data_IF_842600250669
#
_entry.id   IF_842600250669
#
_cell.length_a   1.000
_cell.length_b   1.000
_cell.length_c   1.000
_cell.angle_alpha   90.00
_cell.angle_beta   90.00
_cell.angle_gamma   90.00
#
_symmetry.space_group_name_H-M   'P 1'
#
loop_
_entity.id
_entity.type
_entity.pdbx_description
1 polymer ?
#
# COMPACT_ATOMS: atom_id res chain seq x y z
N UNK A 1 3.51 -3.74 16.41
CA UNK A 1 3.41 -4.98 15.48
C UNK A 1 2.17 -6.33 15.67
N UNK A 2 1.82 -6.17 17.20
CA UNK A 2 0.82 -7.17 17.92
C UNK A 2 -1.01 -6.53 17.21
N UNK A 3 -1.22 -5.48 16.39
CA UNK A 3 -2.19 -5.32 16.08
C UNK A 3 -2.49 -5.82 14.31
N UNK A 4 -1.48 -6.77 14.11
CA UNK A 4 -1.30 -6.82 12.32
C UNK A 4 -2.21 -8.13 12.46
N UNK A 5 -2.31 -8.82 13.20
CA UNK A 5 -2.36 -10.45 13.44
C UNK A 5 -3.58 -11.16 13.10
N UNK A 6 -4.84 -10.32 13.71
CA UNK A 6 -5.90 -10.90 13.84
C UNK A 6 -6.94 -11.61 12.99
N UNK A 7 -6.50 -11.39 11.08
CA UNK A 7 -7.31 -11.35 10.22
C UNK A 7 -6.34 -11.81 9.02
N UNK A 8 -4.77 -11.94 9.40
CA UNK A 8 -4.34 -13.21 8.55
C UNK A 8 -4.61 -14.51 8.76
N UNK A 9 -4.62 -15.23 7.27
CA UNK A 9 -5.11 -16.13 7.16
C UNK A 9 -4.36 -17.61 7.97
N UNK A 10 -2.67 -17.54 7.99
CA UNK A 10 -2.80 -18.37 9.03
C UNK A 10 -2.54 -18.04 10.27
N UNK A 11 -3.05 -17.09 10.93
CA UNK A 11 -3.37 -16.88 12.26
C UNK A 11 -5.02 -16.90 12.45
N UNK A 12 -5.63 -17.14 11.32
CA UNK A 12 -7.42 -17.18 11.61
C UNK A 12 -7.23 -18.46 12.47
N UNK A 13 -8.58 -18.15 13.65
CA UNK A 13 -8.91 -19.53 14.51
C UNK A 13 -9.22 -20.62 13.82
N UNK A 14 -9.93 -20.68 12.34
CA UNK A 14 -9.94 -21.80 11.61
C UNK A 14 -9.01 -22.92 11.27
N UNK A 15 -7.93 -21.58 10.74
CA UNK A 15 -6.53 -22.68 10.66
C UNK A 15 -5.54 -22.92 11.82
N UNK A 16 -5.71 -22.33 12.81
CA UNK A 16 -4.67 -22.62 13.96
C UNK A 16 -5.56 -23.90 14.21
N UNK A 17 -7.25 -23.93 14.51
CA UNK A 17 -7.36 -25.71 15.20
C UNK A 17 -7.88 -26.32 13.83
N UNK A 18 -7.22 -26.39 12.69
CA UNK A 18 -7.75 -27.05 11.70
C UNK A 18 -8.79 -27.47 11.13
N UNK A 19 -9.79 -26.49 11.16
CA UNK A 19 -11.04 -26.71 11.80
C UNK A 19 -11.88 -25.81 10.49
N UNK A 20 -13.10 -26.49 9.97
CA UNK A 20 -13.93 -26.08 8.76
C UNK A 20 -14.64 -24.58 8.94
N UNK A 21 -15.56 -24.26 7.81
CA UNK A 21 -16.90 -23.32 8.44
C UNK A 21 -17.97 -24.58 8.76
N UNK A 22 -17.84 -25.40 8.37
CA UNK A 22 -18.96 -26.50 8.57
C UNK A 22 -18.93 -27.33 9.72
N UNK A 23 -17.93 -26.84 10.90
CA UNK A 23 -17.20 -27.96 11.77
C UNK A 23 -18.45 -27.60 12.84
N UNK A 24 -19.70 -28.48 13.57
CA UNK A 24 -19.82 -28.11 14.62
C UNK A 24 -19.04 -27.28 16.11
N UNK A 25 -19.83 -26.95 17.24
CA UNK A 25 -19.35 -26.37 18.19
C UNK A 25 -18.65 -28.01 18.54
N UNK A 26 -19.15 -28.74 18.77
CA UNK A 26 -18.42 -29.63 19.90
C UNK A 26 -17.35 -30.49 18.79
N UNK A 27 -17.09 -30.28 17.64
CA UNK A 27 -16.08 -30.55 16.90
C UNK A 27 -15.16 -29.58 16.72
N UNK A 28 -15.35 -28.19 17.00
CA UNK A 28 -14.58 -26.94 17.51
C UNK A 28 -13.33 -27.67 18.73
N UNK A 29 -14.07 -28.35 19.59
CA UNK A 29 -14.03 -28.42 20.74
C UNK A 29 -12.75 -29.66 21.01
N UNK A 30 -13.27 -30.84 20.39
CA UNK A 30 -12.10 -32.12 20.05
C UNK A 30 -10.76 -31.69 19.22
N UNK A 31 -11.31 -30.84 18.06
CA UNK A 31 -9.91 -30.42 17.25
C UNK A 31 -9.20 -28.97 18.25
N UNK A 32 -9.80 -28.65 18.96
CA UNK A 32 -8.87 -27.44 19.96
C UNK A 32 -7.85 -28.42 20.65
N UNK A 33 -8.75 -29.86 21.32
CA UNK A 33 -7.86 -30.27 22.25
C UNK A 33 -7.09 -31.07 21.54
N UNK A 34 -7.22 -31.76 20.42
CA UNK A 34 -6.07 -32.46 19.40
C UNK A 34 -4.39 -31.79 19.42
N UNK A 35 -5.05 -30.27 19.06
CA UNK A 35 -4.39 -29.48 18.58
C UNK A 35 -3.23 -29.04 19.52
N UNK A 36 -3.81 -28.90 20.60
CA UNK A 36 -3.18 -28.37 21.81
C UNK A 36 -2.07 -29.33 22.14
N UNK A 37 -2.15 -30.50 21.99
CA UNK A 37 -1.11 -31.54 22.02
C UNK A 37 -0.08 -31.53 20.94
N UNK A 38 -0.32 -30.88 19.99
CA UNK A 38 0.56 -30.77 18.73
C UNK A 38 1.41 -29.19 18.64
N UNK A 39 1.15 -28.07 19.60
CA UNK A 39 1.02 -26.94 19.14
C UNK A 39 0.69 -26.09 20.82
N UNK A 40 0.82 -24.92 20.28
CA UNK A 40 0.68 -23.43 21.39
C UNK A 40 -0.28 -23.86 22.34
N UNK A 41 -0.74 -24.40 22.98
CA UNK A 41 -1.98 -24.36 24.22
C UNK A 41 -2.82 -22.98 24.17
N UNK A 42 -2.31 -22.10 24.61
CA UNK A 42 -2.77 -20.73 24.73
C UNK A 42 -3.42 -20.12 23.28
N UNK A 43 -3.35 -20.35 22.24
CA UNK A 43 -3.84 -20.59 20.93
C UNK A 43 -4.78 -21.14 20.84
N UNK A 44 -4.83 -22.49 20.38
CA UNK A 44 -5.73 -22.79 20.30
C UNK A 44 -6.86 -23.08 21.27
N UNK A 45 -6.71 -22.36 23.00
CA UNK A 45 -7.70 -22.22 23.73
C UNK A 45 -8.44 -20.86 23.29
N UNK A 46 -7.50 -19.83 22.99
CA UNK A 46 -8.22 -18.61 22.28
C UNK A 46 -9.12 -18.36 20.76
N UNK A 47 -8.47 -19.62 19.97
CA UNK A 47 -9.06 -20.00 18.58
C UNK A 47 -10.35 -20.53 18.92
N UNK A 48 -10.51 -21.38 20.02
CA UNK A 48 -11.76 -22.19 20.71
C UNK A 48 -12.86 -20.82 21.05
N UNK A 49 -12.24 -20.34 21.38
CA UNK A 49 -13.03 -19.31 22.53
C UNK A 49 -13.78 -18.32 21.54
N UNK A 50 -13.05 -17.83 20.17
CA UNK A 50 -13.73 -17.63 19.37
C UNK A 50 -14.43 -18.23 18.51
N UNK A 51 -14.21 -19.23 17.63
CA UNK A 51 -15.21 -20.35 17.03
C UNK A 51 -16.39 -20.52 17.76
N UNK A 52 -15.98 -20.47 19.23
CA UNK A 52 -17.34 -21.46 19.96
C UNK A 52 -18.52 -20.53 20.16
N UNK A 53 -18.07 -19.21 20.10
CA UNK A 53 -19.25 -17.90 20.46
C UNK A 53 -20.04 -17.39 19.19
N UNK A 54 -20.68 -17.60 19.03
CA UNK A 54 -21.83 -17.27 17.60
C UNK A 54 -20.94 -15.68 17.16
N UNK A 55 -20.92 -14.70 18.05
CA UNK A 55 -21.06 -13.60 17.82
C UNK A 55 -18.95 -13.31 16.97
N UNK A 56 -18.40 -13.80 18.29
CA UNK A 56 -17.16 -13.99 17.56
C UNK A 56 -16.92 -14.58 16.60
N UNK A 57 -17.33 -15.79 16.44
CA UNK A 57 -17.24 -16.39 14.81
C UNK A 57 -17.46 -15.89 13.99
N UNK A 58 -18.22 -15.14 13.52
CA UNK A 58 -18.61 -13.98 12.84
C UNK A 58 -17.13 -13.26 11.87
N UNK A 59 -16.40 -12.55 13.31
CA UNK A 59 -15.43 -12.00 12.50
C UNK A 59 -14.40 -13.39 11.84
N UNK A 60 -14.01 -14.06 12.34
CA UNK A 60 -12.94 -15.53 12.17
C UNK A 60 -13.76 -15.58 10.40
N UNK A 61 -14.96 -15.70 10.45
CA UNK A 61 -15.51 -16.58 9.09
C UNK A 61 -15.72 -15.54 8.29
N UNK A 62 -15.53 -13.92 8.21
CA UNK A 62 -15.59 -13.09 7.26
C UNK A 62 -13.59 -12.73 6.86
N UNK A 63 -12.90 -13.16 7.52
CA UNK A 63 -11.83 -12.84 7.08
C UNK A 63 -10.99 -14.16 7.03
N UNK A 64 -11.76 -15.52 7.02
CA UNK A 64 -11.32 -16.73 6.47
C UNK A 64 -11.92 -16.86 4.51
N UNK A 65 -12.18 -17.82 3.51
CA UNK A 65 -12.76 -17.81 2.57
C UNK A 65 -14.18 -18.02 2.42
N UNK A 66 -14.95 -17.64 2.74
CA UNK A 66 -16.15 -17.93 2.56
C UNK A 66 -16.66 -18.47 1.10
N UNK A 67 -17.21 -19.15 1.30
CA UNK A 67 -17.58 -19.77 0.02
C UNK A 67 -16.49 -20.57 -0.83
N UNK A 68 -15.63 -21.28 -0.25
CA UNK A 68 -14.69 -21.77 -0.65
C UNK A 68 -14.93 -23.06 -0.33
N UNK A 69 -14.52 -24.44 -1.03
CA UNK A 69 -14.94 -25.74 -0.80
C UNK A 69 -13.11 -25.97 0.23
N UNK A 70 -14.02 -26.63 1.22
CA UNK A 70 -12.61 -26.81 2.36
C UNK A 70 -11.45 -28.11 1.55
N UNK A 71 -11.10 -28.10 0.44
CA UNK A 71 -10.83 -29.13 -0.23
C UNK A 71 -10.01 -27.96 -1.04
N UNK A 72 -9.87 -27.40 -1.47
CA UNK A 72 -9.56 -25.52 -2.24
C UNK A 72 -9.30 -24.78 -1.07
N UNK A 73 -9.62 -24.51 -0.09
CA UNK A 73 -9.04 -23.93 0.92
C UNK A 73 -7.41 -24.82 1.44
N UNK A 74 -7.20 -25.98 1.33
CA UNK A 74 -6.65 -26.21 1.74
C UNK A 74 -5.23 -26.88 1.00
N UNK A 75 -5.38 -26.62 -0.86
CA UNK A 75 -4.60 -26.19 -1.59
C UNK A 75 -4.00 -25.02 -1.65
N UNK A 76 -4.71 -23.70 -1.12
CA UNK A 76 -4.74 -22.70 -0.98
C UNK A 76 -3.76 -22.18 0.09
N UNK A 77 -3.77 -22.66 1.27
CA UNK A 77 -3.00 -22.69 2.74
C UNK A 77 -1.57 -23.36 2.38
N UNK A 78 -1.63 -24.70 1.67
CA UNK A 78 -0.36 -25.21 1.46
C UNK A 78 0.71 -24.40 0.19
N UNK A 79 0.00 -23.95 -0.80
CA UNK A 79 0.66 -22.74 -1.42
C UNK A 79 1.00 -21.30 -0.89
N UNK A 80 0.36 -21.06 0.23
CA UNK A 80 0.55 -19.43 1.23
C UNK A 80 1.82 -20.05 2.15
N UNK A 81 2.05 -20.89 2.85
CA UNK A 81 3.24 -21.96 4.04
C UNK A 81 4.33 -22.06 2.64
N UNK A 82 3.88 -22.61 1.69
CA UNK A 82 5.72 -22.78 1.24
C UNK A 82 6.01 -21.90 0.37
N UNK A 83 5.36 -20.51 0.04
CA UNK A 83 6.04 -18.90 0.39
C UNK A 83 6.61 -18.24 1.16
N UNK A 84 6.77 -18.83 2.13
CA UNK A 84 6.98 -18.70 3.73
C UNK A 84 8.98 -18.92 3.57
N UNK A 85 9.11 -19.15 2.54
CA UNK A 85 10.43 -19.97 2.58
C UNK A 85 11.90 -18.26 2.77
N UNK A 86 11.09 -17.32 2.23
CA UNK A 86 11.85 -15.87 2.50
C UNK A 86 11.64 -15.04 3.07
N UNK A 87 10.70 -15.29 4.42
CA UNK A 87 10.42 -13.55 4.19
C UNK A 87 10.27 -13.72 6.03
N UNK A 88 10.84 -14.28 6.64
CA UNK A 88 10.96 -13.60 8.17
C UNK A 88 12.29 -14.44 8.89
N UNK A 89 13.24 -13.40 8.42
CA UNK A 89 14.69 -13.02 9.07
C UNK A 89 14.52 -11.43 9.83
N UNK A 90 13.70 -11.17 10.07
CA UNK A 90 13.31 -9.65 11.27
C UNK A 90 12.20 -10.37 12.31
N UNK A 91 12.47 -11.43 13.30
CA UNK A 91 12.38 -11.27 14.16
C UNK A 91 12.45 -12.34 15.38
N UNK A 92 13.50 -11.82 16.09
CA UNK A 92 14.14 -12.66 17.35
C UNK A 92 13.47 -12.85 18.10
N UNK A 93 11.99 -13.78 18.27
CA UNK A 93 11.03 -14.31 19.13
C UNK A 93 10.79 -15.30 18.77
N UNK A 94 10.45 -16.89 19.21
CA UNK A 94 9.88 -17.66 18.68
C UNK A 94 10.47 -18.61 18.07
N UNK A 95 11.56 -19.31 17.86
CA UNK A 95 11.66 -20.63 17.57
C UNK A 95 10.51 -21.11 16.41
N UNK A 96 10.42 -20.34 15.10
CA UNK A 96 10.65 -22.14 14.60
C UNK A 96 11.31 -21.36 13.01
N UNK A 97 12.11 -22.76 12.45
CA UNK A 97 12.79 -22.21 11.37
C UNK A 97 12.17 -22.60 10.58
N UNK A 98 13.00 -21.61 9.44
CA UNK A 98 12.49 -21.91 7.88
C UNK A 98 12.33 -23.59 7.12
N UNK A 99 11.02 -23.45 6.76
CA UNK A 99 10.64 -24.77 6.94
C UNK A 99 11.38 -25.17 5.46
N UNK A 100 12.66 -25.61 5.40
CA UNK A 100 13.04 -25.94 4.00
C UNK A 100 12.71 -27.19 3.78
N UNK A 101 11.42 -27.80 4.13
CA UNK A 101 11.33 -29.09 3.35
C UNK A 101 9.44 -29.27 3.32
N UNK A 102 8.46 -29.93 2.26
CA UNK A 102 7.43 -30.30 2.16
C UNK A 102 6.89 -30.48 3.05
N UNK A 103 7.86 -31.62 3.67
CA UNK A 103 7.48 -32.80 4.47
C UNK A 103 6.86 -32.20 6.27
N UNK A 104 7.90 -31.35 6.37
CA UNK A 104 7.12 -30.14 7.63
C UNK A 104 5.84 -29.72 7.57
N UNK A 105 5.76 -29.10 6.38
CA UNK A 105 4.56 -28.43 5.71
C UNK A 105 3.72 -29.72 5.90
N UNK A 106 3.70 -30.42 5.70
CA UNK A 106 2.63 -31.87 5.84
C UNK A 106 2.27 -31.73 6.93
N UNK A 107 3.10 -32.00 7.87
CA UNK A 107 2.96 -32.55 9.31
C UNK A 107 2.09 -31.60 9.76
N UNK A 108 2.25 -30.33 9.81
CA UNK A 108 0.93 -28.95 9.73
C UNK A 108 -0.62 -28.83 9.13
N UNK A 109 -0.65 -29.27 8.03
CA UNK A 109 -1.62 -29.52 7.63
C UNK A 109 -2.05 -30.77 7.25
N UNK A 110 -3.25 -31.33 8.15
CA UNK A 110 -3.79 -33.14 8.31
C UNK A 110 -4.38 -33.35 7.51
N UNK A 111 -4.53 -32.85 6.27
CA UNK A 111 -5.40 -33.44 4.77
C UNK A 111 -3.75 -33.85 3.80
N UNK A 112 -2.54 -33.59 4.15
CA UNK A 112 -1.60 -34.02 3.37
C UNK A 112 -1.74 -35.54 2.29
N UNK A 113 -2.48 -36.14 2.85
CA UNK A 113 -2.47 -37.63 2.37
C UNK A 113 -2.77 -38.03 0.42
N UNK A 114 -3.20 -36.31 0.71
CA UNK A 114 -3.86 -35.95 -0.98
C UNK A 114 -3.98 -34.52 -1.29
N UNK A 115 -2.40 -34.24 -1.04
CA UNK A 115 -2.25 -33.16 -1.82
C UNK A 115 -1.91 -33.20 -3.59
N UNK A 116 -2.84 -32.67 -4.40
CA UNK A 116 -2.50 -32.95 -5.97
C UNK A 116 -1.52 -31.59 -6.25
N UNK A 117 -0.95 -31.34 -5.82
CA UNK A 117 0.05 -29.57 -6.05
C UNK A 117 1.83 -30.87 -6.07
N UNK A 118 1.54 -30.53 -7.59
CA UNK A 118 3.03 -31.11 -7.91
C UNK A 118 3.97 -30.13 -7.41
N UNK A 119 5.36 -30.78 -7.07
CA UNK A 119 6.84 -29.91 -7.06
C UNK A 119 6.90 -28.60 -8.02
N UNK A 120 6.51 -29.42 -9.23
CA UNK A 120 6.24 -27.86 -10.26
C UNK A 120 5.54 -26.69 -9.94
N UNK A 121 4.84 -26.79 -9.64
CA UNK A 121 3.81 -25.79 -8.94
C UNK A 121 4.63 -24.87 -8.24
N UNK A 122 5.31 -25.94 -7.49
CA UNK A 122 6.27 -24.76 -6.29
C UNK A 122 7.32 -24.31 -6.71
N UNK A 123 8.09 -24.73 -7.64
CA UNK A 123 9.20 -24.14 -8.74
C UNK A 123 8.52 -23.19 -9.06
N UNK A 124 7.46 -23.23 -10.31
CA UNK A 124 6.57 -22.14 -10.76
C UNK A 124 6.41 -20.32 -10.13
N UNK A 125 5.99 -20.71 -8.88
CA UNK A 125 5.80 -20.45 -7.48
C UNK A 125 7.16 -19.50 -7.11
N UNK A 126 8.21 -20.05 -7.05
CA UNK A 126 9.57 -19.23 -6.59
C UNK A 126 9.83 -18.78 -7.44
N UNK A 127 10.19 -19.06 -8.95
CA UNK A 127 10.48 -18.64 -9.98
C UNK A 127 9.35 -17.09 -10.87
N UNK A 128 8.52 -17.41 -10.10
CA UNK A 128 7.20 -16.24 -10.71
C UNK A 128 7.62 -14.89 -9.62
N UNK A 129 8.78 -14.95 -8.85
CA UNK A 129 9.37 -13.35 -8.17
C UNK A 129 8.22 -12.70 -7.71
N UNK A 130 7.00 -13.30 -6.90
CA UNK A 130 5.84 -12.48 -6.46
C UNK A 130 5.09 -11.72 -7.83
N UNK A 131 5.04 -12.70 -8.94
CA UNK A 131 4.15 -11.90 -10.53
C UNK A 131 3.08 -11.89 -10.10
N UNK A 132 1.83 -10.96 -9.98
CA UNK A 132 0.79 -11.05 -9.79
C UNK A 132 -0.16 -12.01 -10.92
N UNK A 133 0.21 -12.10 -12.43
CA UNK A 133 -0.71 -12.56 -13.32
C UNK A 133 -0.15 -14.34 -13.15
N UNK A 134 0.97 -14.81 -12.65
CA UNK A 134 1.66 -15.60 -12.66
C UNK A 134 0.49 -16.73 -11.30
N UNK A 135 0.89 -15.71 -10.39
CA UNK A 135 0.60 -16.52 -8.83
C UNK A 135 -1.36 -16.56 -8.70
N UNK A 136 -1.94 -15.16 -9.38
CA UNK A 136 -2.89 -15.13 -9.57
C UNK A 136 -3.74 -16.77 -10.27
N UNK A 137 -2.99 -17.02 -10.99
CA UNK A 137 -3.53 -17.75 -12.21
C UNK A 137 -3.60 -19.78 -11.76
N UNK A 138 -2.39 -20.02 -10.97
CA UNK A 138 -2.26 -20.84 -9.64
C UNK A 138 -2.86 -20.98 -9.10
N UNK A 139 -2.98 -19.94 -8.32
CA UNK A 139 -4.16 -19.97 -6.92
C UNK A 139 -5.65 -19.64 -7.22
N UNK A 140 -6.16 -20.04 -8.52
CA UNK A 140 -7.09 -19.33 -8.98
C UNK A 140 -7.89 -18.61 -8.39
N UNK A 141 -7.24 -17.23 -7.83
CA UNK A 141 -7.81 -15.92 -7.27
C UNK A 141 -8.74 -15.36 -7.86
N UNK A 142 -9.12 -15.39 -9.36
CA UNK A 142 -10.24 -14.83 -9.91
C UNK A 142 -11.44 -15.70 -9.84
N UNK A 143 -11.45 -16.64 -9.23
CA UNK A 143 -12.45 -17.73 -9.31
C UNK A 143 -13.09 -18.13 -8.02
N UNK A 144 -12.27 -17.08 -7.11
CA UNK A 144 -13.04 -16.58 -5.43
C UNK A 144 -13.85 -15.85 -5.41
N UNK A 145 -15.04 -16.05 -4.00
CA UNK A 145 -15.49 -14.92 -3.99
C UNK A 145 -14.86 -13.47 -3.48
N UNK A 146 -14.92 -12.12 -3.74
CA UNK A 146 -14.46 -10.92 -3.53
C UNK A 146 -14.33 -11.14 -2.34
N UNK A 147 -14.75 -11.51 -1.18
CA UNK A 147 -14.47 -11.53 0.11
C UNK A 147 -13.23 -12.30 0.32
N UNK A 148 -13.16 -13.85 0.26
CA UNK A 148 -12.36 -14.42 0.04
C UNK A 148 -10.68 -14.16 -0.57
N UNK A 149 -11.41 -13.74 -1.96
CA UNK A 149 -10.10 -13.10 -2.83
C UNK A 149 -9.31 -12.00 -2.21
N UNK A 150 -9.82 -11.05 -1.16
CA UNK A 150 -9.57 -10.17 -0.91
C UNK A 150 -8.94 -10.93 0.87
N UNK A 151 -9.00 -11.57 1.13
CA UNK A 151 -8.77 -12.07 2.44
C UNK A 151 -6.84 -12.84 1.75
N UNK A 152 -7.01 -13.54 0.62
CA UNK A 152 -5.84 -14.30 -0.04
C UNK A 152 -4.93 -13.53 -0.43
N UNK A 153 -5.37 -12.57 -1.22
CA UNK A 153 -4.62 -11.43 -2.06
C UNK A 153 -3.61 -10.46 -0.58
N UNK A 154 -4.41 -10.36 0.40
CA UNK A 154 -3.95 -10.05 1.29
C UNK A 154 -2.82 -10.64 2.40
N UNK A 155 -3.31 -11.60 2.35
CA UNK A 155 -2.22 -12.54 3.11
C UNK A 155 -1.08 -13.36 2.61
N UNK A 156 -1.02 -13.24 0.88
CA UNK A 156 -0.19 -13.35 0.01
C UNK A 156 0.68 -11.89 -0.10
N UNK A 157 0.04 -10.53 0.41
CA UNK A 157 1.13 -9.74 0.22
C UNK A 157 1.97 -9.56 1.17
N UNK A 158 1.94 -10.36 2.40
CA UNK A 158 2.47 -9.99 3.67
C UNK A 158 3.51 -11.02 3.07
N UNK A 159 3.52 -11.54 2.64
CA UNK A 159 4.68 -12.94 1.97
C UNK A 159 5.07 -13.04 0.70
N UNK A 160 5.51 -11.35 0.33
CA UNK A 160 6.07 -11.64 -1.03
C UNK A 160 7.75 -12.01 -1.36
N UNK A 161 8.31 -12.78 -1.75
CA UNK A 161 9.37 -12.55 -1.58
C UNK A 161 10.43 -11.45 -1.98
N UNK A 162 9.83 -10.18 -2.53
CA UNK A 162 10.66 -9.06 -2.67
C UNK A 162 9.23 -7.69 -2.76
N UNK A 163 9.75 -6.81 -2.60
CA UNK A 163 8.43 -5.83 -2.55
C UNK A 163 9.05 -4.98 -3.55
N UNK A 164 9.29 -5.28 -4.64
CA UNK A 164 9.89 -5.16 -5.95
C UNK A 164 7.94 -3.78 -6.42
N UNK A 165 8.72 -2.49 -7.03
CA UNK A 165 7.24 -1.40 -6.54
C UNK A 165 6.35 -1.86 -8.28
N UNK A 166 6.72 -2.61 -9.12
CA UNK A 166 5.92 -3.32 -10.11
C UNK A 166 4.62 -4.34 -9.65
N UNK A 167 5.84 -4.80 -8.90
CA UNK A 167 5.04 -5.93 -8.34
C UNK A 167 4.06 -5.77 -7.19
N UNK A 168 4.30 -4.63 -6.20
CA UNK A 168 3.22 -3.90 -5.48
C UNK A 168 2.52 -3.29 -5.66
N UNK A 169 2.36 -2.34 -6.89
CA UNK A 169 1.08 -1.94 -7.74
C UNK A 169 0.51 -2.79 -7.89
N UNK A 170 0.62 -4.02 -8.61
CA UNK A 170 -0.24 -5.00 -9.10
C UNK A 170 -1.03 -5.77 -8.14
N UNK A 171 -0.17 -6.13 -7.27
CA UNK A 171 -1.06 -6.59 -5.93
C UNK A 171 -2.36 -5.84 -5.27
N UNK A 172 -1.56 -4.35 -5.49
CA UNK A 172 -2.30 -3.25 -4.43
C UNK A 172 -3.79 -2.91 -5.81
N UNK A 173 -3.46 -3.08 -6.83
CA UNK A 173 -4.46 -2.59 -7.70
C UNK A 173 -5.79 -3.85 -7.70
N UNK A 174 -4.95 -5.36 -7.24
CA UNK A 174 -5.78 -6.45 -7.59
C UNK A 174 -6.76 -5.98 -5.87
N UNK A 175 -6.20 -5.70 -4.91
CA UNK A 175 -7.12 -5.98 -3.96
C UNK A 175 -7.77 -4.53 -3.61
N UNK A 176 -7.39 -3.27 -3.99
CA UNK A 176 -8.50 -2.46 -4.70
C UNK A 176 -9.72 -2.83 -5.24
N UNK A 177 -9.39 -3.14 -6.67
CA UNK A 177 -10.79 -4.01 -7.45
C UNK A 177 -11.33 -4.86 -6.93
N UNK A 178 -10.92 -5.82 -5.97
CA UNK A 178 -11.48 -7.31 -5.51
C UNK A 178 -12.50 -6.22 -4.49
N UNK A 179 -12.02 -5.23 -3.66
CA UNK A 179 -12.75 -4.68 -2.74
C UNK A 179 -14.35 -4.07 -3.43
N UNK A 180 -13.92 -3.18 -3.89
CA UNK A 180 -14.88 -2.72 -4.32
C UNK A 180 -16.40 -3.50 -4.86
N UNK A 181 -15.71 -4.64 -5.03
CA UNK A 181 -17.26 -5.52 -5.90
C UNK A 181 -17.07 -6.46 -4.38
N UNK A 182 -17.07 -6.44 -3.11
CA UNK A 182 -17.59 -7.21 -1.96
C UNK A 182 -18.75 -6.69 -1.74
N UNK A 183 -20.17 -7.38 -1.61
CA UNK A 183 -21.39 -6.84 -1.15
C UNK A 183 -21.74 -7.52 -0.10
N UNK A 184 -21.89 -6.67 1.20
CA UNK A 184 -22.50 -7.46 2.69
C UNK A 184 -23.57 -8.72 2.36
N UNK A 185 -24.68 -8.23 1.26
CA UNK A 185 -25.58 -9.47 1.45
C UNK A 185 -25.27 -10.50 0.95
N UNK A 186 -24.35 -10.68 0.00
CA UNK A 186 -24.04 -12.04 -0.61
C UNK A 186 -22.99 -12.61 0.31
N UNK A 187 -22.15 -11.92 1.17
CA UNK A 187 -21.21 -12.23 2.13
C UNK A 187 -22.29 -12.92 3.70
N UNK A 188 -22.95 -11.79 3.38
CA UNK A 188 -24.29 -12.86 4.90
C UNK A 188 -24.80 -14.21 4.30
N UNK A 189 -25.15 -14.14 2.97
CA UNK A 189 -26.09 -15.17 2.17
C UNK A 189 -24.96 -16.60 2.64
N UNK A 190 -23.45 -16.39 1.95
CA UNK A 190 -22.87 -17.79 1.81
C UNK A 190 -22.44 -17.94 3.07
N UNK A 191 -22.23 -16.89 4.33
CA UNK A 191 -21.91 -17.72 5.48
C UNK A 191 -23.19 -18.04 5.88
N UNK A 192 -24.15 -17.95 5.85
CA UNK A 192 -25.08 -18.41 6.58
C UNK A 192 -25.46 -19.97 6.10
N UNK A 193 -25.59 -20.22 5.05
CA UNK A 193 -25.46 -21.82 4.30
C UNK A 193 -24.27 -22.34 5.05
N UNK A 194 -23.24 -22.08 5.43
CA UNK A 194 -21.65 -22.69 5.93
C UNK A 194 -22.40 -23.14 7.88
N UNK A 195 -22.60 -21.65 8.08
CA UNK A 195 -23.82 -22.01 9.71
C UNK A 195 -25.03 -22.83 9.53
N UNK A 196 -25.37 -22.59 8.96
CA UNK A 196 -26.65 -23.94 8.92
C UNK A 196 -26.28 -25.19 8.58
N UNK A 197 -25.02 -25.35 8.25
CA UNK A 197 -24.89 -26.79 8.01
C UNK A 197 -23.64 -27.24 9.15
N UNK A 198 -23.30 -26.31 9.67
CA UNK A 198 -22.44 -26.31 11.10
C UNK A 198 -23.42 -26.38 12.72
N UNK A 199 -24.53 -25.89 12.72
CA UNK A 199 -25.81 -26.12 13.26
C UNK A 199 -25.46 -24.39 14.52
N UNK A 200 -24.78 -23.60 13.66
CA UNK A 200 -24.64 -22.19 14.37
C UNK A 200 -25.98 -21.45 13.64
N UNK A 201 -26.20 -20.29 14.68
CA UNK A 201 -27.39 -19.31 14.14
C UNK A 201 -26.95 -18.71 13.29
N UNK A 202 -27.97 -18.06 12.09
CA UNK A 202 -27.94 -17.39 11.19
C UNK A 202 -27.65 -16.26 11.40
N UNK A 203 -26.75 -15.26 10.63
CA UNK A 203 -26.40 -14.00 11.17
C UNK A 203 -27.43 -13.15 10.53
N UNK A 204 -28.84 -12.40 11.17
CA UNK A 204 -29.55 -12.02 10.85
C UNK A 204 -29.21 -10.46 10.22
N UNK A 205 -28.55 -9.59 11.29
CA UNK A 205 -28.09 -7.92 11.01
C UNK A 205 -27.48 -8.10 10.18
N UNK A 206 -27.55 -7.08 8.81
CA UNK A 206 -26.23 -6.81 7.80
C UNK A 206 -25.48 -5.99 8.49
N UNK A 207 -26.16 -5.29 9.29
CA UNK A 207 -24.74 -4.24 9.98
C UNK A 207 -23.64 -5.05 10.41
N UNK A 208 -23.86 -6.40 11.03
CA UNK A 208 -22.75 -7.01 12.00
C UNK A 208 -21.69 -7.30 10.45
N UNK A 209 -22.05 -7.65 9.31
CA UNK A 209 -21.12 -8.26 8.28
C UNK A 209 -20.24 -7.15 7.65
N UNK A 210 -21.22 -5.81 7.97
CA UNK A 210 -21.04 -4.61 7.51
C UNK A 210 -19.35 -4.16 8.23
N UNK A 211 -19.80 -4.36 9.58
CA UNK A 211 -18.98 -3.80 10.34
C UNK A 211 -17.65 -4.96 10.10
N UNK A 212 -17.85 -6.25 9.66
CA UNK A 212 -16.36 -7.34 9.90
C UNK A 212 -16.02 -6.59 8.68
N UNK A 213 -16.71 -6.33 7.20
CA UNK A 213 -16.14 -5.90 6.50
C UNK A 213 -15.21 -4.62 6.69
N UNK A 214 -15.68 -3.64 7.39
CA UNK A 214 -14.99 -2.47 7.64
C UNK A 214 -13.75 -3.10 8.30
N UNK A 215 -13.56 -4.02 9.36
CA UNK A 215 -12.55 -4.66 10.29
C UNK A 215 -11.67 -5.38 8.84
N UNK A 216 -12.01 -6.18 8.12
CA UNK A 216 -11.07 -6.46 7.03
C UNK A 216 -10.77 -5.20 6.09
N UNK A 217 -11.35 -3.92 5.94
CA UNK A 217 -10.88 -2.55 5.13
C UNK A 217 -9.31 -2.39 5.90
N UNK A 218 -9.69 -2.09 7.47
CA UNK A 218 -8.49 -1.78 7.35
C UNK A 218 -7.43 -2.83 7.86
N UNK A 219 -7.18 -3.79 8.24
CA UNK A 219 -6.76 -5.07 8.11
C UNK A 219 -6.30 -4.66 6.71
N UNK A 220 -6.75 -4.85 5.55
CA UNK A 220 -6.16 -4.79 4.17
C UNK A 220 -5.29 -3.23 4.23
N UNK A 221 -5.55 -2.01 4.54
CA UNK A 221 -5.22 -0.93 4.76
C UNK A 221 -3.50 -1.04 5.45
N UNK A 222 -3.62 -2.00 6.20
CA UNK A 222 -2.31 -2.57 7.16
C UNK A 222 -1.45 -2.84 6.84
N UNK A 223 -2.05 -3.87 5.30
CA UNK A 223 -1.06 -4.80 4.39
C UNK A 223 -0.60 -4.04 3.72
N UNK A 224 -1.61 -2.76 2.78
CA UNK A 224 -1.02 -2.21 2.01
C UNK A 224 0.57 -0.91 1.73
N UNK A 225 0.00 -0.29 3.71
CA UNK A 225 1.45 -0.15 4.26
C UNK A 225 2.30 -0.47 4.58
N UNK A 226 2.70 -1.60 4.53
CA UNK A 226 3.12 -2.73 5.12
C UNK A 226 4.18 -3.19 3.60
N UNK A 227 3.38 -3.49 2.46
CA UNK A 227 3.99 -3.69 1.41
C UNK A 227 4.93 -2.55 0.66
N UNK A 228 4.27 -0.98 1.07
CA UNK A 228 4.94 0.34 0.58
C UNK A 228 5.93 0.38 1.53
N UNK A 229 5.84 0.04 2.81
CA UNK A 229 7.07 0.63 3.61
C UNK A 229 8.08 -0.37 3.43
N UNK A 230 8.29 -1.08 2.77
CA UNK A 230 8.96 -2.56 2.49
C UNK A 230 9.91 -2.19 1.10
N UNK A 231 8.98 -1.32 0.65
CA UNK A 231 9.81 -0.52 -0.59
C UNK A 231 10.64 0.34 -0.37
N UNK A 232 11.76 0.32 -0.71
CA UNK A 232 13.17 0.87 0.05
C UNK A 232 13.41 2.47 -0.42
N UNK A 233 12.83 2.60 -1.86
CA UNK A 233 13.38 4.06 -2.31
C UNK A 233 11.78 4.70 -1.64
N UNK A 234 11.79 5.73 -0.84
CA UNK A 234 10.74 6.67 -0.75
C UNK A 234 9.94 7.17 -2.03
N UNK A 235 10.67 7.59 -3.47
CA UNK A 235 10.24 8.27 -4.71
C UNK A 235 9.86 7.14 -5.14
N UNK A 236 10.16 5.84 -5.20
CA UNK A 236 9.62 4.67 -5.77
C UNK A 236 8.19 4.03 -4.85
N UNK A 237 8.17 4.80 -4.03
CA UNK A 237 6.74 4.48 -3.18
C UNK A 237 5.76 5.13 -3.89
N UNK A 238 6.01 6.66 -3.81
CA UNK A 238 5.29 7.51 -3.94
C UNK A 238 4.84 7.16 -5.48
N UNK A 239 5.44 6.81 -6.70
CA UNK A 239 5.62 6.53 -8.17
C UNK A 239 4.39 5.20 -7.90
N UNK A 240 4.56 4.34 -7.15
CA UNK A 240 3.86 3.16 -6.81
C UNK A 240 2.00 3.83 -6.39
N UNK A 241 2.39 4.66 -5.60
CA UNK A 241 0.72 5.30 -4.96
C UNK A 241 0.40 6.02 -6.32
N UNK A 242 0.94 6.75 -6.81
CA UNK A 242 0.80 7.53 -8.11
C UNK A 242 -0.04 6.77 -9.15
N UNK A 243 0.83 5.25 -9.70
CA UNK A 243 0.54 4.26 -10.74
C UNK A 243 -1.06 3.80 -9.98
N UNK A 244 -1.16 3.49 -8.58
CA UNK A 244 -2.52 2.98 -8.71
C UNK A 244 -3.51 3.80 -8.14
N UNK A 245 -3.17 5.14 -8.21
CA UNK A 245 -4.05 6.39 -8.16
C UNK A 245 -5.00 6.44 -9.94
N UNK A 246 -3.74 6.71 -10.38
CA UNK A 246 -3.86 6.58 -12.12
C UNK A 246 -4.72 5.92 -12.49
N UNK A 247 -4.35 4.38 -12.55
CA UNK A 247 -5.03 3.63 -12.87
C UNK A 247 -6.22 3.08 -12.33
N UNK A 248 -6.41 3.43 -11.11
CA UNK A 248 -8.10 2.61 -10.35
C UNK A 248 -8.79 3.99 -10.72
N UNK A 249 -8.40 5.43 -11.00
CA UNK A 249 -9.25 6.42 -10.97
C UNK A 249 -10.56 6.21 -12.33
N UNK A 250 -11.88 6.21 -12.31
CA UNK A 250 -12.46 5.96 -13.33
C UNK A 250 -12.67 7.38 -13.95
N UNK A 251 -12.25 7.31 -15.41
CA UNK A 251 -12.13 8.51 -16.11
C UNK A 251 -13.69 9.17 -16.16
N UNK A 252 -14.73 8.76 -15.81
CA UNK A 252 -15.95 9.38 -15.93
C UNK A 252 -16.37 10.05 -15.07
N UNK A 253 -16.22 8.80 -13.49
CA UNK A 253 -16.97 9.59 -12.86
C UNK A 253 -15.66 10.38 -11.77
N UNK A 254 -14.48 10.67 -12.20
CA UNK A 254 -13.30 11.15 -11.75
C UNK A 254 -13.43 10.30 -9.73
N UNK A 255 -13.62 9.15 -9.80
CA UNK A 255 -14.03 8.97 -8.07
C UNK A 255 -12.83 7.89 -7.65
N UNK A 256 -12.80 7.85 -6.75
CA UNK A 256 -11.63 7.00 -5.87
C UNK A 256 -12.12 5.79 -5.66
N UNK A 257 -11.94 4.41 -5.72
CA UNK A 257 -11.82 3.49 -4.93
C UNK A 257 -11.65 4.09 -3.66
N UNK A 258 -12.48 3.33 -2.24
CA UNK A 258 -11.81 3.86 -0.97
C UNK A 258 -10.42 3.55 -0.29
N UNK A 259 -10.44 2.02 -1.27
CA UNK A 259 -8.81 1.39 -1.06
C UNK A 259 -7.24 2.69 -1.56
N UNK A 260 -7.87 3.13 -2.46
CA UNK A 260 -6.93 4.09 -3.26
C UNK A 260 -6.59 5.39 -2.65
N UNK A 261 -8.21 5.84 -1.65
CA UNK A 261 -7.55 6.68 -0.87
C UNK A 261 -6.92 6.43 0.47
N UNK A 262 -7.35 5.47 1.15
CA UNK A 262 -6.73 4.38 2.39
C UNK A 262 -5.18 4.61 1.98
N UNK A 263 -4.71 4.15 0.43
CA UNK A 263 -3.24 3.80 0.25
C UNK A 263 -2.43 4.85 0.05
N UNK A 264 -3.21 6.02 -0.02
CA UNK A 264 -2.92 7.60 0.22
C UNK A 264 -2.01 8.02 1.19
N UNK A 265 -3.12 7.70 2.11
CA UNK A 265 -3.39 8.01 3.38
C UNK A 265 -2.05 7.15 4.33
N UNK A 266 -2.39 6.18 3.92
CA UNK A 266 -1.12 5.08 4.13
C UNK A 266 0.38 5.58 3.75
N UNK A 267 0.56 6.29 2.49
CA UNK A 267 1.68 6.84 2.09
C UNK A 267 1.83 7.96 2.81
N UNK A 268 0.80 8.97 2.67
CA UNK A 268 1.21 10.05 3.59
C UNK A 268 1.71 9.94 5.29
N UNK A 269 1.44 8.93 5.95
CA UNK A 269 1.71 8.82 7.40
C UNK A 269 2.90 8.31 6.99
N UNK A 270 3.62 7.67 6.42
CA UNK A 270 5.30 6.67 6.26
C UNK A 270 6.00 8.36 5.48
N UNK A 271 5.31 8.95 4.59
CA UNK A 271 6.42 9.85 3.85
C UNK A 271 6.50 11.19 4.84
N UNK A 272 5.80 11.84 5.79
CA UNK A 272 5.78 12.74 6.24
C UNK A 272 7.17 13.42 7.30
N UNK A 273 7.85 12.27 7.56
CA UNK A 273 9.17 11.93 8.11
C UNK A 273 10.45 12.96 6.70
N UNK A 274 10.59 12.15 5.72
CA UNK A 274 11.34 12.45 4.72
C UNK A 274 11.05 13.48 4.20
N UNK A 275 9.26 14.17 3.53
CA UNK A 275 9.16 15.20 3.27
C UNK A 275 9.59 16.76 4.46
N UNK A 276 9.75 16.36 5.09
CA UNK A 276 10.03 17.59 6.22
C UNK A 276 11.27 17.28 6.11
N UNK A 277 12.47 16.74 5.60
CA UNK A 277 13.60 16.12 5.54
C UNK A 277 14.10 17.30 3.86
N UNK A 278 13.25 17.25 3.35
CA UNK A 278 13.60 17.43 1.63
C UNK A 278 12.95 19.14 1.80
N UNK A 279 12.19 19.13 2.48
CA UNK A 279 11.89 20.64 2.71
C UNK A 279 12.99 21.64 3.56
N UNK A 280 13.29 21.02 4.56
CA UNK A 280 14.64 21.55 5.30
C UNK A 280 15.89 22.34 4.13
N UNK A 281 16.05 20.60 3.11
CA UNK A 281 16.99 21.02 2.16
C UNK A 281 16.78 22.25 1.63
N UNK A 282 15.59 22.18 1.01
CA UNK A 282 14.87 23.38 0.13
C UNK A 282 15.11 24.34 0.86
N UNK A 283 15.35 24.93 1.75
CA UNK A 283 15.16 26.16 2.79
C UNK A 283 16.74 26.23 2.94
N UNK A 284 17.30 25.32 2.70
CA UNK A 284 19.06 25.57 3.16
C UNK A 284 19.43 26.02 1.93
N UNK A 285 19.20 24.76 0.75
CA UNK A 285 19.45 25.66 -0.72
C UNK A 285 19.30 26.97 -0.91
N UNK A 286 17.87 27.44 -0.60
CA UNK A 286 17.83 29.00 -1.01
C UNK A 286 18.37 29.66 -0.14
N UNK A 287 18.88 29.77 1.24
CA UNK A 287 20.06 30.24 1.98
C UNK A 287 21.67 30.03 1.30
N UNK A 288 21.81 29.18 0.65
CA UNK A 288 23.38 28.38 0.11
C UNK A 288 23.22 29.99 -0.85
N UNK A 289 22.04 29.79 -2.04
CA UNK A 289 22.05 30.65 -3.20
C UNK A 289 22.31 31.90 -2.72
N UNK A 290 21.70 32.33 -2.52
CA UNK A 290 21.28 34.21 -1.36
C UNK A 290 22.49 34.58 -1.09
N UNK A 291 23.10 33.65 -0.11
CA UNK A 291 24.83 33.99 0.07
C UNK A 291 25.90 33.51 -0.90
N UNK A 292 25.84 32.89 -1.61
CA UNK A 292 26.83 32.49 -2.63
C UNK A 292 26.68 33.79 -3.72
N UNK A 293 25.00 34.16 -4.17
CA UNK A 293 25.26 35.56 -5.36
C UNK A 293 25.89 36.57 -4.19
N UNK A 294 25.80 36.90 -3.00
CA UNK A 294 25.97 38.34 -2.66
C UNK A 294 27.49 38.51 -2.16
N UNK A 295 28.73 36.85 -2.11
CA UNK A 295 29.30 36.79 -2.19
C UNK A 295 30.72 36.44 -3.63
N UNK A 296 29.54 36.94 -4.44
CA UNK A 296 30.08 36.85 -6.17
C UNK A 296 30.99 35.49 -6.27
N UNK A 297 30.56 34.01 -5.56
CA UNK A 297 31.17 33.06 -5.56
C UNK A 297 31.00 32.77 -7.50
N UNK A 298 32.19 31.80 -7.71
CA UNK A 298 32.76 31.32 -8.91
C UNK A 298 31.43 31.02 -9.46
N UNK A 299 31.32 31.32 -11.05
CA UNK A 299 30.01 31.13 -11.52
C UNK A 299 29.78 29.62 -11.78
N UNK A 300 30.52 28.25 -11.79
CA UNK A 300 30.73 27.42 -12.13
C UNK A 300 30.05 26.46 -10.24
N UNK A 301 30.33 27.11 -9.55
CA UNK A 301 30.19 26.48 -8.35
C UNK A 301 28.28 26.83 -7.93
N UNK A 302 28.06 28.39 -8.36
CA UNK A 302 26.75 29.06 -8.05
C UNK A 302 25.92 28.25 -8.65
N UNK A 303 26.44 27.28 -10.14
CA UNK A 303 24.80 26.99 -11.04
C UNK A 303 24.90 25.48 -10.55
N UNK A 304 26.06 25.21 -10.12
CA UNK A 304 25.98 23.72 -9.66
C UNK A 304 24.76 23.64 -8.43
N UNK A 305 25.08 24.78 -7.33
CA UNK A 305 23.77 24.81 -6.42
C UNK A 305 22.50 24.90 -6.27
N UNK A 306 22.32 25.91 -7.60
CA UNK A 306 21.44 26.09 -8.15
C UNK A 306 20.41 24.47 -8.98
N UNK A 307 21.46 23.89 -9.66
CA UNK A 307 20.83 22.61 -9.75
C UNK A 307 20.58 21.86 -8.88
N UNK A 308 21.51 21.80 -7.56
CA UNK A 308 21.10 20.50 -6.48
C UNK A 308 19.44 21.06 -6.30
N UNK A 309 18.97 22.29 -5.94
CA UNK A 309 17.95 23.38 -5.65
C UNK A 309 16.89 22.35 -6.56
N UNK A 310 17.13 23.04 -8.22
CA UNK A 310 16.12 22.02 -8.77
C UNK A 310 15.61 20.87 -8.98
N UNK A 311 16.76 20.07 -8.40
CA UNK A 311 16.80 18.43 -8.74
C UNK A 311 16.08 18.49 -7.05
N UNK A 312 16.04 18.98 -6.21
CA UNK A 312 15.67 18.30 -4.90
C UNK A 312 13.73 19.15 -5.32
N UNK A 313 13.68 20.13 -5.33
CA UNK A 313 11.97 20.22 -5.93
C UNK A 313 11.50 19.68 -6.56
N UNK A 314 12.04 18.72 -7.68
CA UNK A 314 11.42 17.82 -8.65
C UNK A 314 11.58 16.77 -7.88
N UNK A 315 12.47 16.50 -7.12
CA UNK A 315 12.26 14.89 -6.30
C UNK A 315 10.81 15.20 -4.90
N UNK A 316 11.63 16.05 -4.56
CA UNK A 316 10.38 16.13 -3.46
C UNK A 316 8.95 16.58 -3.84
N UNK A 317 8.81 17.13 -4.82
CA UNK A 317 7.26 17.20 -5.93
C UNK A 317 6.74 15.68 -5.96
N UNK A 318 7.67 14.90 -6.87
CA UNK A 318 7.14 13.51 -6.66
C UNK A 318 6.95 12.85 -5.78
N UNK A 319 7.35 12.63 -4.60
CA UNK A 319 6.87 12.62 -3.61
C UNK A 319 5.43 12.74 -2.77
N UNK A 320 5.10 13.96 -3.19
CA UNK A 320 4.13 15.07 -2.48
C UNK A 320 2.62 14.86 -3.25
N UNK A 321 3.08 14.68 -4.58
CA UNK A 321 1.93 14.55 -5.39
C UNK A 321 1.10 13.49 -5.41
N UNK A 322 1.14 12.22 -4.94
CA UNK A 322 -0.11 11.69 -4.08
C UNK A 322 -1.10 11.85 -3.64
N UNK A 323 -0.22 12.99 -2.14
CA UNK A 323 -1.32 13.63 -0.95
C UNK A 323 -1.83 15.03 -1.59
N UNK A 324 -0.85 15.39 -2.49
CA UNK A 324 -1.41 16.94 -2.72
C UNK A 324 -2.95 16.79 -3.58
N UNK A 325 -2.76 15.82 -4.66
CA UNK A 325 -3.84 15.16 -5.67
C UNK A 325 -4.90 14.82 -4.44
N UNK A 326 -4.91 13.94 -3.48
CA UNK A 326 -6.15 13.62 -2.36
C UNK A 326 -6.58 15.15 -1.73
N UNK A 327 -5.51 15.73 -1.49
CA UNK A 327 -6.11 17.02 -0.60
C UNK A 327 -6.57 18.00 -2.05
N UNK A 328 -6.80 18.16 -3.23
CA UNK A 328 -7.20 19.11 -3.96
C UNK A 328 -8.69 18.26 -4.36
N UNK A 329 -8.60 16.85 -4.53
CA UNK A 329 -10.09 15.97 -4.66
C UNK A 329 -11.20 16.58 -3.29
N UNK A 330 -10.47 16.45 -2.16
CA UNK A 330 -11.57 17.22 -0.97
C UNK A 330 -11.52 18.90 -0.57
N UNK A 331 -11.01 19.63 -1.65
CA UNK A 331 -11.31 21.01 -2.08
C UNK A 331 -10.29 21.49 -1.35
N UNK A 332 -9.27 20.91 -0.55
CA UNK A 332 -7.59 21.55 0.49
C UNK A 332 -7.18 22.00 -0.50
N UNK A 333 -6.48 23.11 -0.33
CA UNK A 333 -5.27 23.10 -0.76
C UNK A 333 -4.19 22.89 0.09
N UNK A 334 -2.98 21.84 -0.42
CA UNK A 334 -1.79 21.49 -0.55
C UNK A 334 -0.54 22.59 0.22
N UNK A 335 -0.69 23.21 1.09
CA UNK A 335 0.06 24.16 1.75
C UNK A 335 1.58 24.55 1.18
N UNK A 336 2.40 23.40 1.85
CA UNK A 336 3.35 22.80 1.19
C UNK A 336 3.95 22.88 0.12
N UNK A 337 2.76 22.61 -0.82
CA UNK A 337 3.47 22.43 -2.11
C UNK A 337 3.31 23.99 -2.69
N UNK A 338 2.54 24.95 -2.38
CA UNK A 338 2.70 25.99 -2.44
C UNK A 338 3.57 26.92 -1.69
N UNK A 339 3.88 26.83 -0.16
CA UNK A 339 5.01 27.71 0.16
C UNK A 339 6.61 26.95 -0.32
N UNK A 340 6.75 25.62 -0.74
CA UNK A 340 7.95 24.96 -2.02
C UNK A 340 7.87 26.25 -3.19
N UNK A 341 6.99 25.81 -4.24
CA UNK A 341 6.83 26.90 -5.05
C UNK A 341 7.40 28.13 -4.80
N UNK A 342 6.52 28.93 -3.80
CA UNK A 342 7.07 30.36 -3.48
C UNK A 342 8.04 30.86 -3.15
N UNK A 343 8.46 30.08 -2.50
CA UNK A 343 10.10 29.89 -2.13
C UNK A 343 11.14 30.19 -3.10
N UNK A 344 11.23 28.96 -3.82
CA UNK A 344 12.03 29.31 -5.14
C UNK A 344 11.64 30.15 -6.19
N UNK A 345 10.29 30.67 -6.67
CA UNK A 345 9.85 31.78 -7.07
C UNK A 345 10.03 33.23 -6.87
N UNK A 346 10.39 33.24 -4.88
CA UNK A 346 10.61 34.05 -4.57
C UNK A 346 12.10 34.50 -4.80
N UNK A 347 13.21 32.99 -4.87
CA UNK A 347 14.49 33.31 -5.18
C UNK A 347 14.94 33.53 -6.93
N UNK A 348 13.88 33.19 -7.91
CA UNK A 348 14.45 33.59 -8.82
C UNK A 348 14.43 35.13 -9.27
N UNK A 349 13.12 35.90 -8.13
CA UNK A 349 12.67 36.97 -8.32
C UNK A 349 13.69 38.00 -7.67
N UNK A 350 14.36 37.25 -6.53
CA UNK A 350 15.50 37.58 -6.45
C UNK A 350 17.17 38.01 -6.68
N UNK A 351 17.01 36.83 -7.72
CA UNK A 351 18.37 37.33 -8.19
C UNK A 351 18.36 37.98 -9.62
N UNK A 352 17.34 38.01 -10.34
CA UNK A 352 17.02 38.91 -11.42
C UNK A 352 16.97 40.83 -10.98
N UNK A 353 16.54 40.77 -9.75
CA UNK A 353 16.09 41.88 -9.34
C UNK A 353 17.70 43.06 -8.45
N UNK A 354 18.25 41.95 -7.80
CA UNK A 354 19.78 42.18 -7.21
C UNK A 354 20.62 41.98 -7.99
N UNK A 355 21.33 41.07 -8.98
CA UNK A 355 22.26 40.52 -9.76
C UNK A 355 22.13 40.27 -11.25
N UNK A 356 20.70 40.84 -12.32
CA UNK A 356 20.64 41.11 -13.52
C UNK A 356 20.43 39.37 -14.38
N UNK A 357 20.54 38.60 -13.26
CA UNK A 357 20.76 37.11 -13.47
C UNK A 357 19.11 36.55 -14.41
N UNK A 358 18.92 37.40 -15.68
CA UNK A 358 17.74 37.12 -16.38
C UNK A 358 17.92 35.85 -16.97
N UNK A 359 18.44 35.28 -16.96
CA UNK A 359 18.68 33.43 -17.65
C UNK A 359 18.14 32.66 -16.85
N UNK A 360 18.62 32.76 -15.55
CA UNK A 360 18.75 31.73 -14.22
C UNK A 360 17.26 31.92 -13.84
N UNK A 361 17.34 33.32 -14.04
CA UNK A 361 15.36 33.53 -13.49
C UNK A 361 14.09 33.01 -14.19
N UNK A 362 14.54 32.73 -15.22
CA UNK A 362 13.74 32.32 -16.50
C UNK A 362 13.74 30.82 -16.23
N UNK A 363 15.01 30.03 -16.17
CA UNK A 363 15.29 28.68 -15.53
C UNK A 363 14.53 28.25 -14.84
N UNK A 364 15.02 28.92 -13.56
CA UNK A 364 14.04 28.52 -12.38
C UNK A 364 12.15 28.68 -12.46
N UNK A 365 12.14 29.53 -12.99
CA UNK A 365 10.43 29.68 -12.84
C UNK A 365 10.06 28.64 -14.36
N UNK A 366 10.34 28.44 -15.37
CA UNK A 366 10.15 27.82 -16.48
C UNK A 366 10.01 26.17 -15.80
N UNK A 367 11.04 25.79 -14.95
CA UNK A 367 11.12 24.56 -14.41
C UNK A 367 10.17 24.70 -13.16
N UNK A 368 9.78 25.14 -12.16
CA UNK A 368 8.38 25.30 -11.18
C UNK A 368 7.55 25.44 -12.19
N UNK A 369 7.01 25.85 -12.92
CA UNK A 369 6.20 25.88 -14.07
C UNK A 369 5.78 23.87 -14.49
N UNK A 370 6.73 23.60 -14.64
CA UNK A 370 6.72 22.46 -15.12
C UNK A 370 6.24 21.21 -14.12
N UNK A 371 7.39 21.11 -12.77
CA UNK A 371 6.81 20.57 -12.13
C UNK A 371 5.47 20.72 -11.43
N UNK A 372 5.25 22.29 -11.34
CA UNK A 372 3.74 22.41 -10.44
C UNK A 372 2.70 22.53 -11.38
N UNK A 373 2.36 21.53 -12.61
CA UNK A 373 1.49 21.85 -13.62
C UNK A 373 0.49 21.72 -13.15
N UNK A 374 0.26 20.78 -12.50
CA UNK A 374 -0.75 19.82 -11.67
C UNK A 374 -1.39 20.91 -10.95
N UNK A 375 -1.23 22.37 -10.46
CA UNK A 375 -1.64 23.35 -9.71
C UNK A 375 -1.58 24.58 -10.03
N UNK A 376 -3.15 25.08 -10.80
CA UNK A 376 -3.33 25.97 -11.58
C UNK A 376 -2.85 27.42 -10.91
N UNK A 377 -3.57 27.81 -9.71
CA UNK A 377 -2.62 28.74 -9.24
C UNK A 377 -1.45 28.76 -9.10
N UNK A 378 -0.59 28.22 -8.94
CA UNK A 378 1.11 28.18 -9.04
C UNK A 378 1.03 28.34 -10.38
N UNK A 379 1.05 27.56 -11.38
CA UNK A 379 1.45 28.11 -12.65
C UNK A 379 0.77 29.29 -13.14
N UNK A 380 -0.31 29.77 -13.13
CA UNK A 380 -0.47 31.20 -13.34
C UNK A 380 0.22 32.19 -13.02
N UNK A 381 0.38 31.89 -11.57
CA UNK A 381 1.19 33.25 -10.76
C UNK A 381 2.90 32.90 -11.66
N UNK A 382 3.36 31.87 -12.11
CA UNK A 382 4.81 31.68 -12.52
C UNK A 382 4.99 32.18 -13.73
N UNK A 383 3.59 32.14 -14.64
CA UNK A 383 3.57 32.60 -16.14
C UNK A 383 3.19 34.31 -15.88
N UNK A 384 2.80 34.80 -14.90
CA UNK A 384 2.78 35.67 -14.76
C UNK A 384 4.35 36.72 -14.17
N UNK A 385 4.90 35.69 -14.11
CA UNK A 385 6.38 36.37 -13.52
C UNK A 385 7.21 36.32 -14.36
N UNK A 386 7.10 35.29 -15.17
CA UNK A 386 8.16 35.29 -16.60
C UNK A 386 7.43 36.43 -17.86
N UNK A 387 6.64 36.72 -17.59
CA UNK A 387 5.50 37.79 -18.59
C UNK A 387 6.50 38.99 -18.44
N UNK A 388 6.42 39.24 -16.82
CA UNK A 388 6.83 40.21 -16.34
C UNK A 388 8.65 40.55 -16.49
N UNK A 389 9.37 39.56 -16.02
CA UNK A 389 11.00 39.65 -16.32
C UNK A 389 10.99 40.09 -17.86
N UNK A 390 10.31 39.13 -18.66
CA UNK A 390 10.65 39.50 -19.93
C UNK A 390 10.54 40.85 -20.50
N UNK A 391 9.26 41.62 -19.89
CA UNK A 391 8.59 43.66 -20.25
C UNK A 391 9.63 44.18 -19.67
N UNK A 392 10.52 43.70 -18.49
CA UNK A 392 11.33 44.49 -17.58
C UNK A 392 12.79 43.76 -18.99
N UNK A 393 13.23 43.19 -19.01
CA UNK A 393 14.33 42.95 -20.00
C UNK A 393 14.30 43.97 -21.39
N UNK A 394 13.49 43.91 -21.65
CA UNK A 394 12.87 44.56 -23.08
C UNK A 394 12.93 45.45 -22.86
N UNK A 395 12.47 46.06 -21.79
CA UNK A 395 12.66 47.46 -21.87
C UNK A 395 13.51 48.05 -21.42
N UNK A 396 14.83 47.58 -20.93
CA UNK A 396 16.08 47.54 -20.38
C UNK A 396 16.92 47.82 -21.97
N UNK A 397 16.65 46.88 -22.57
CA UNK A 397 17.60 46.30 -23.89
C UNK A 397 16.75 48.13 -24.63
N UNK A 398 15.69 48.62 -24.61
CA UNK A 398 14.98 49.88 -25.13
C UNK A 398 15.81 50.89 -24.85
N UNK A 399 16.29 51.06 -24.13
CA UNK A 399 16.84 52.14 -22.89
C UNK A 399 17.80 52.29 -22.92
N UNK A 400 19.05 50.70 -23.25
CA UNK A 400 20.20 51.38 -23.92
C UNK A 400 20.68 52.00 -25.76
N UNK A 401 19.54 51.96 -26.00
CA UNK A 401 19.73 52.46 -27.54
C UNK A 401 19.81 53.66 -27.74
#
# INVERSE_FOLDING_TARGET
MENYVSMDLLRNPFYILNATQQDSRQRIIELAEKQSLLSDVDKCMAARAELAMPRKRVSAEVAWLPGVNPKRVYDILLLLESSVGNCLASDNTTSTAPVDSLTEVLVRVPYAKKSTIADEVLETLKFSKGDFTVVSEFLGIRKLTPIARANLIAARMLRLPDYRPDVVTDWILAIVQTFENINPSEVQAILNVEREASGFPAITELSDITSEIQNCRRYYQQVIKFALDNIHSAKARAKVVMTVVESATDSDTNRWPILVEDSVGAYGDSAAAFLEIEEKNIEALDKKIRIAADEETSDPIFHSIVDELLQTIEDWYVMVQPIQLSKNRQGLRHNASHDAADRVRLLAIYLFNEYDELDLSQEILNMLKDVFAGIPAIAERITADLEALNRIAEQREQQIF
#
